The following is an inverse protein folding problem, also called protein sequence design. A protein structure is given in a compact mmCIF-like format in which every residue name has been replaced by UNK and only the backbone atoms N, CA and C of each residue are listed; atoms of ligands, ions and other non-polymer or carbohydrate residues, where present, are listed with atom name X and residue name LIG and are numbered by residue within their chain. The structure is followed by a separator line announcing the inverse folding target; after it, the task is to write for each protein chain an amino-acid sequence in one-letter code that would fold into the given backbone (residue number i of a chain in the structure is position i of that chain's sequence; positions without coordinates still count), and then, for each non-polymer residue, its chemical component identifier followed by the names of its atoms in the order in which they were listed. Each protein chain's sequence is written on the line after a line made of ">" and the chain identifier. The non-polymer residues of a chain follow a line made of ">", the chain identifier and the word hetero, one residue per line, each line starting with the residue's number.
data_IF_201932739503
#
_entry.id   IF_201932739503
#
_cell.length_a   1.000
_cell.length_b   1.000
_cell.length_c   1.000
_cell.angle_alpha   90.00
_cell.angle_beta   90.00
_cell.angle_gamma   90.00
#
_symmetry.space_group_name_H-M   'P 1'
#
loop_
_entity.id
_entity.type
_entity.pdbx_description
1 polymer ?
#
# COMPACT_ATOMS: atom_id res chain seq x y z
N UNK A 1 -38.92 -25.95 -36.81
CA UNK A 1 -37.53 -25.93 -36.63
C UNK A 1 -36.79 -25.33 -37.66
N UNK A 2 -35.49 -25.18 -37.47
CA UNK A 2 -34.55 -23.97 -38.01
C UNK A 2 -34.56 -22.86 -37.21
N UNK A 3 -33.66 -22.50 -36.54
CA UNK A 3 -32.83 -21.52 -35.92
C UNK A 3 -32.01 -21.09 -36.65
N UNK A 4 -31.82 -19.28 -37.42
CA UNK A 4 -30.58 -18.89 -38.38
C UNK A 4 -30.91 -17.62 -37.75
N UNK A 5 -30.02 -17.05 -36.80
CA UNK A 5 -29.62 -16.08 -36.45
C UNK A 5 -28.15 -15.97 -36.34
N UNK A 6 -27.49 -15.64 -37.67
CA UNK A 6 -26.04 -15.46 -37.80
C UNK A 6 -25.02 -14.04 -37.66
N UNK A 7 -25.04 -13.43 -36.21
CA UNK A 7 -24.21 -12.28 -36.29
C UNK A 7 -23.60 -12.13 -35.43
N UNK A 8 -22.19 -12.29 -35.45
CA UNK A 8 -21.42 -11.41 -34.57
C UNK A 8 -21.09 -12.66 -33.19
N UNK A 9 -19.84 -13.08 -33.08
CA UNK A 9 -18.88 -13.41 -32.39
C UNK A 9 -18.75 -11.80 -32.05
N UNK A 10 -18.89 -11.67 -30.79
CA UNK A 10 -18.62 -10.03 -29.83
C UNK A 10 -17.61 -11.37 -28.34
N UNK A 11 -16.73 -11.97 -29.39
CA UNK A 11 -15.61 -11.84 -28.56
C UNK A 11 -14.89 -10.63 -28.40
N UNK A 12 -15.29 -10.21 -27.00
CA UNK A 12 -14.48 -9.37 -26.56
C UNK A 12 -13.72 -9.92 -25.05
N UNK A 13 -12.77 -10.67 -25.32
CA UNK A 13 -11.33 -11.10 -24.54
C UNK A 13 -10.99 -9.84 -24.20
N UNK A 14 -11.44 -9.18 -23.72
CA UNK A 14 -10.27 -8.37 -22.25
C UNK A 14 -10.92 -8.58 -20.75
N UNK A 15 -9.96 -9.61 -19.79
CA UNK A 15 -9.67 -9.71 -18.67
C UNK A 15 -8.55 -9.14 -18.47
N UNK A 16 -8.33 -8.16 -18.55
CA UNK A 16 -7.61 -7.09 -18.08
C UNK A 16 -7.16 -7.60 -16.21
N UNK A 17 -5.56 -8.24 -16.87
CA UNK A 17 -4.72 -8.56 -15.22
C UNK A 17 -4.77 -7.26 -14.70
N UNK A 18 -5.54 -6.59 -14.00
CA UNK A 18 -4.98 -5.42 -13.42
C UNK A 18 -3.60 -5.63 -12.34
N UNK A 19 -2.55 -5.05 -13.39
CA UNK A 19 -1.36 -5.10 -12.91
C UNK A 19 -1.27 -4.18 -11.67
N UNK A 20 -1.87 -4.24 -10.85
CA UNK A 20 -1.67 -3.03 -9.42
C UNK A 20 0.03 -3.30 -9.37
N UNK A 21 0.25 -2.31 -9.32
CA UNK A 21 1.64 -1.77 -9.20
C UNK A 21 2.02 -1.69 -7.83
N UNK A 22 2.03 -2.97 -7.04
CA UNK A 22 2.72 -3.23 -5.55
C UNK A 22 3.72 -2.57 -5.30
N UNK A 23 3.85 -1.00 -4.85
CA UNK A 23 5.13 -0.34 -4.23
C UNK A 23 5.87 -1.33 -4.11
N UNK A 24 7.45 -1.61 -4.38
CA UNK A 24 8.28 -2.36 -4.15
C UNK A 24 8.53 -1.93 -2.47
N UNK A 25 7.93 -2.89 -1.87
CA UNK A 25 7.97 -2.59 -0.17
C UNK A 25 9.96 -3.45 -0.59
N UNK A 26 11.05 -2.43 -0.47
CA UNK A 26 12.05 -2.96 -0.29
C UNK A 26 11.87 -3.37 1.44
N UNK A 27 12.46 -5.02 1.46
CA UNK A 27 12.20 -6.09 2.17
C UNK A 27 13.22 -5.18 3.79
N UNK A 28 12.70 -4.08 4.13
CA UNK A 28 13.27 -3.67 5.68
C UNK A 28 12.66 -4.49 6.44
N UNK A 29 13.26 -5.35 7.35
CA UNK A 29 12.88 -5.96 8.49
C UNK A 29 12.67 -4.95 10.11
N UNK A 30 11.59 -5.00 9.80
CA UNK A 30 10.95 -4.10 11.44
C UNK A 30 10.55 -4.47 12.07
N UNK A 31 11.24 -4.39 13.73
CA UNK A 31 10.63 -5.52 14.75
C UNK A 31 9.99 -3.85 15.57
N UNK A 32 9.14 -4.58 16.46
CA UNK A 32 8.28 -3.36 17.75
C UNK A 32 9.40 -3.60 18.98
N UNK A 33 10.20 -4.70 18.34
CA UNK A 33 11.17 -4.39 19.92
C UNK A 33 12.98 -3.57 19.65
N UNK A 34 12.25 -2.99 19.13
CA UNK A 34 13.43 -1.95 17.94
C UNK A 34 13.01 -0.83 18.51
N UNK A 35 14.15 0.22 18.92
CA UNK A 35 14.11 1.65 19.45
C UNK A 35 13.10 2.50 18.92
N UNK A 36 11.82 2.79 18.88
CA UNK A 36 11.49 3.38 17.94
C UNK A 36 11.65 4.76 18.24
N UNK A 37 12.58 5.18 16.96
CA UNK A 37 12.66 6.81 16.63
C UNK A 37 11.42 7.94 16.58
N UNK A 38 12.50 9.31 16.72
CA UNK A 38 11.40 10.42 16.64
C UNK A 38 11.22 10.36 15.48
N UNK A 39 9.94 11.32 14.66
CA UNK A 39 9.71 11.63 13.44
C UNK A 39 10.99 12.29 13.04
N UNK A 40 11.67 13.30 13.50
CA UNK A 40 13.25 13.88 13.34
C UNK A 40 14.26 12.78 12.80
N UNK A 41 13.86 11.65 13.56
CA UNK A 41 15.18 10.89 13.31
C UNK A 41 14.54 9.33 12.33
N UNK A 42 13.34 9.58 12.23
CA UNK A 42 12.91 8.35 11.07
C UNK A 42 13.30 8.10 9.67
N UNK A 43 13.91 7.22 9.37
CA UNK A 43 14.52 7.32 7.78
C UNK A 43 13.86 7.19 6.68
N UNK A 44 12.12 6.14 6.79
CA UNK A 44 11.27 5.91 5.91
C UNK A 44 10.19 5.47 6.23
N UNK A 45 9.21 6.18 5.50
CA UNK A 45 7.84 5.80 5.57
C UNK A 45 7.48 4.48 6.00
N UNK A 46 8.05 3.59 4.80
CA UNK A 46 7.43 2.32 5.19
C UNK A 46 8.06 1.84 6.54
N UNK A 47 9.14 2.63 7.50
CA UNK A 47 9.59 2.38 8.97
C UNK A 47 8.33 2.72 9.48
N UNK A 48 7.83 4.27 9.41
CA UNK A 48 6.82 4.87 10.21
C UNK A 48 5.55 4.05 9.93
N UNK A 49 5.32 3.33 9.13
CA UNK A 49 3.80 3.12 8.10
C UNK A 49 3.92 1.48 9.60
N UNK A 50 4.90 1.01 9.49
CA UNK A 50 5.22 -0.25 10.33
C UNK A 50 4.79 0.04 11.55
N UNK A 51 5.87 0.80 12.03
CA UNK A 51 5.66 1.17 13.67
C UNK A 51 3.96 2.25 13.84
N UNK A 52 3.58 2.43 13.40
CA UNK A 52 2.16 2.57 13.52
C UNK A 52 0.80 1.43 13.78
N UNK A 53 1.41 0.88 12.22
CA UNK A 53 0.25 -0.13 12.46
C UNK A 53 0.72 -1.46 12.76
N UNK A 54 1.54 -1.47 13.11
CA UNK A 54 1.87 -3.12 13.82
C UNK A 54 2.79 -3.24 15.06
N UNK A 55 2.99 -2.08 15.16
CA UNK A 55 3.53 -1.75 17.37
C UNK A 55 2.43 -0.70 17.56
N UNK A 56 1.29 0.14 17.13
CA UNK A 56 0.24 0.62 18.18
C UNK A 56 0.92 2.23 18.15
N UNK A 57 1.92 2.48 17.54
CA UNK A 57 2.63 3.99 17.84
C UNK A 57 2.25 5.09 17.77
N UNK A 58 0.98 5.59 17.69
CA UNK A 58 -0.03 6.42 17.81
C UNK A 58 0.96 7.90 18.01
N UNK A 59 1.79 8.12 18.70
CA UNK A 59 2.43 9.20 18.71
C UNK A 59 3.29 9.75 16.99
N UNK A 60 3.46 8.44 16.40
CA UNK A 60 3.96 8.90 15.35
C UNK A 60 2.90 9.64 13.82
N UNK A 61 1.61 9.77 14.44
CA UNK A 61 0.57 10.05 13.48
C UNK A 61 -0.18 11.32 14.27
N UNK A 62 -0.07 12.41 14.52
CA UNK A 62 -0.14 13.86 15.72
C UNK A 62 -1.26 14.03 14.67
N UNK A 63 -1.89 14.33 13.73
CA UNK A 63 -3.04 14.46 13.25
C UNK A 63 -4.13 13.60 13.07
N UNK A 64 -3.75 12.30 12.92
CA UNK A 64 -4.91 11.22 13.03
C UNK A 64 -4.81 10.79 11.46
N UNK A 65 -4.56 11.22 10.77
CA UNK A 65 -4.77 10.63 9.22
C UNK A 65 -4.48 9.61 8.85
N UNK A 66 -4.13 8.54 9.69
CA UNK A 66 -3.27 7.39 8.95
C UNK A 66 -1.91 7.40 8.47
N UNK A 67 -1.15 8.86 8.13
CA UNK A 67 -0.26 9.23 7.92
C UNK A 67 1.00 8.95 8.86
N UNK A 68 1.64 8.23 9.15
CA UNK A 68 2.78 8.79 10.48
C UNK A 68 4.56 9.20 9.77
N UNK A 69 4.79 10.57 10.57
CA UNK A 69 5.95 11.29 10.04
C UNK A 69 5.85 11.72 8.91
N UNK A 70 5.08 12.87 8.76
CA UNK A 70 4.91 13.32 7.23
C UNK A 70 5.88 14.21 7.04
N UNK A 71 7.22 13.96 7.58
CA UNK A 71 8.68 14.57 7.07
C UNK A 71 9.40 13.24 6.04
N UNK A 72 8.73 12.21 6.50
CA UNK A 72 9.04 10.80 5.83
C UNK A 72 7.86 10.42 4.45
N UNK A 73 6.74 10.99 5.10
CA UNK A 73 6.05 10.50 4.51
C UNK A 73 5.06 10.91 3.25
N UNK A 74 5.14 12.45 3.53
CA UNK A 74 4.66 13.40 2.22
C UNK A 74 6.30 14.04 1.39
N UNK A 75 7.22 13.05 1.53
CA UNK A 75 8.20 13.61 0.39
C UNK A 75 8.28 12.35 -0.83
#
# INVERSE_FOLDING_TARGET
>A
MKKLTPILTALFLISSPVLAKGKKADTEQFSCEDSIPYCKQMKSCAQAKFYLKQCGMDRLDQDGDGVPCENVCRR
#
